data_IF_525911964370
#
_entry.id   IF_525911964370
#
_cell.length_a   1.000
_cell.length_b   1.000
_cell.length_c   1.000
_cell.angle_alpha   90.00
_cell.angle_beta   90.00
_cell.angle_gamma   90.00
#
_symmetry.space_group_name_H-M   'P 1'
#
loop_
_entity.id
_entity.type
_entity.pdbx_description
1 polymer ?
#
# COMPACT_ATOMS: atom_id res chain seq x y z
N UNK A 1 25.34 -27.19 74.40
CA UNK A 1 26.62 -25.88 73.84
C UNK A 1 26.64 -26.54 72.61
N UNK A 2 25.56 -26.08 71.52
CA UNK A 2 25.75 -26.43 70.03
C UNK A 2 26.73 -25.15 69.45
N UNK A 3 27.37 -25.60 68.24
CA UNK A 3 27.47 -24.11 67.33
C UNK A 3 26.55 -23.66 66.79
N UNK A 4 26.28 -22.65 66.05
CA UNK A 4 25.27 -21.76 65.38
C UNK A 4 26.30 -21.53 64.10
N UNK A 5 25.26 -22.03 63.14
CA UNK A 5 25.68 -22.26 62.14
C UNK A 5 24.92 -20.35 61.77
N UNK A 6 25.75 -19.61 60.55
CA UNK A 6 25.65 -18.49 60.30
C UNK A 6 25.13 -18.96 58.56
N UNK A 7 23.79 -19.00 58.28
CA UNK A 7 23.49 -19.16 56.66
C UNK A 7 22.90 -17.49 56.39
N UNK A 8 24.00 -16.92 55.17
CA UNK A 8 24.16 -16.12 54.58
C UNK A 8 22.89 -16.27 53.40
N UNK A 9 21.63 -15.78 53.30
CA UNK A 9 21.10 -15.74 52.33
C UNK A 9 21.04 -14.40 51.62
N UNK A 10 22.29 -14.75 50.52
CA UNK A 10 22.03 -13.42 49.31
C UNK A 10 20.70 -13.60 48.17
N UNK A 11 20.11 -12.65 48.53
CA UNK A 11 18.84 -12.24 48.03
C UNK A 11 19.39 -11.41 46.32
N UNK A 12 19.48 -12.23 44.91
CA UNK A 12 19.67 -11.27 44.04
C UNK A 12 18.37 -10.69 43.46
N UNK A 13 18.35 -9.34 43.42
CA UNK A 13 17.59 -8.83 43.27
C UNK A 13 17.68 -8.38 41.65
N UNK A 14 16.92 -9.21 40.64
CA UNK A 14 16.82 -9.37 39.32
C UNK A 14 16.07 -8.07 38.91
N UNK A 15 16.60 -7.08 38.83
CA UNK A 15 15.55 -5.74 37.92
C UNK A 15 15.46 -5.99 36.73
N UNK A 16 14.21 -6.40 36.48
CA UNK A 16 13.37 -6.75 35.37
C UNK A 16 12.63 -5.80 34.81
N UNK A 17 13.75 -4.44 33.95
CA UNK A 17 12.79 -3.55 33.26
C UNK A 17 11.51 -3.39 32.73
N UNK A 18 10.44 -3.29 33.28
CA UNK A 18 9.51 -3.53 32.96
C UNK A 18 8.99 -2.37 31.20
N UNK A 19 9.52 -2.56 30.42
CA UNK A 19 9.38 -2.26 28.88
C UNK A 19 7.43 -1.75 29.31
N UNK A 20 7.35 -0.79 29.24
CA UNK A 20 5.23 -0.79 28.84
C UNK A 20 5.18 -1.21 27.55
N UNK A 21 5.30 -2.53 27.60
CA UNK A 21 4.06 -2.90 25.92
C UNK A 21 2.08 -1.92 26.49
N UNK A 22 1.58 -1.13 25.84
CA UNK A 22 0.69 -0.91 25.81
C UNK A 22 -0.28 -2.25 26.01
N UNK A 23 -0.97 -2.43 27.19
CA UNK A 23 -2.03 -3.74 26.68
C UNK A 23 -3.26 -3.30 26.48
N UNK A 24 -3.40 -3.85 25.41
CA UNK A 24 -5.05 -3.71 24.79
C UNK A 24 -5.72 -3.96 26.30
N UNK A 25 -7.11 -3.25 26.23
CA UNK A 25 -7.63 -2.88 27.23
C UNK A 25 -8.76 -3.91 26.15
N UNK A 26 -9.10 -5.07 27.64
CA UNK A 26 -10.61 -5.82 27.36
C UNK A 26 -11.82 -5.43 27.43
N UNK A 27 -12.02 -4.01 26.96
CA UNK A 27 -13.16 -3.59 27.46
C UNK A 27 -14.08 -3.27 25.60
N UNK A 28 -13.64 -4.56 24.72
CA UNK A 28 -14.25 -4.35 23.63
C UNK A 28 -14.36 -4.07 22.41
N UNK A 29 -13.36 -2.90 22.53
CA UNK A 29 -13.38 -1.87 21.48
C UNK A 29 -12.25 -2.39 20.39
N UNK A 30 -12.44 -1.97 19.14
CA UNK A 30 -11.40 -2.16 18.37
C UNK A 30 -10.06 -1.59 18.71
N UNK A 31 -8.84 -2.30 18.35
CA UNK A 31 -7.45 -2.41 18.70
C UNK A 31 -7.18 -1.13 17.83
N UNK A 32 -6.45 -0.13 18.68
CA UNK A 32 -6.24 0.95 18.39
C UNK A 32 -4.48 1.57 19.22
N UNK A 33 -3.41 2.56 18.64
CA UNK A 33 -2.72 3.39 19.20
C UNK A 33 -2.68 4.25 19.79
N UNK A 34 -3.12 4.26 21.56
CA UNK A 34 -3.43 5.87 21.83
C UNK A 34 -2.80 7.03 21.89
N UNK A 35 -1.31 6.56 21.30
CA UNK A 35 -0.38 8.21 21.74
C UNK A 35 -0.13 7.97 20.18
N UNK A 36 -0.80 7.72 18.77
CA UNK A 36 -0.10 7.66 17.63
C UNK A 36 -0.52 9.12 16.53
N UNK A 37 0.86 9.29 16.75
CA UNK A 37 1.07 10.77 16.09
C UNK A 37 1.68 10.31 14.73
N UNK A 38 1.83 11.30 13.33
CA UNK A 38 2.21 11.00 12.35
C UNK A 38 4.04 11.20 11.95
N UNK A 39 4.88 11.19 13.03
CA UNK A 39 6.47 10.71 13.63
C UNK A 39 5.96 9.37 13.51
N UNK A 40 5.20 8.46 14.31
CA UNK A 40 5.34 7.39 14.54
C UNK A 40 4.96 6.61 13.58
N UNK A 41 4.51 6.98 12.25
CA UNK A 41 3.82 6.26 10.74
C UNK A 41 4.49 6.07 10.26
N UNK A 42 5.45 4.95 10.13
CA UNK A 42 5.43 4.84 8.56
C UNK A 42 5.12 3.07 8.34
N UNK A 43 6.07 2.78 6.67
CA UNK A 43 6.46 1.36 6.46
C UNK A 43 7.16 0.43 7.44
N UNK A 44 8.19 0.98 8.21
CA UNK A 44 9.26 0.64 8.44
C UNK A 44 8.69 0.62 10.02
N UNK A 45 7.96 1.07 10.51
CA UNK A 45 7.90 0.83 11.81
C UNK A 45 6.31 -0.23 12.09
N UNK A 46 5.21 0.01 11.07
CA UNK A 46 4.35 -1.24 10.62
C UNK A 46 4.58 -2.27 11.01
N UNK A 47 5.93 -2.29 10.44
CA UNK A 47 6.13 -4.34 10.01
C UNK A 47 6.67 -4.44 12.37
N UNK A 48 7.23 -3.35 12.93
CA UNK A 48 7.86 -3.45 13.91
C UNK A 48 6.39 -3.92 14.93
N UNK A 49 5.11 -3.57 15.12
CA UNK A 49 4.02 -3.39 15.86
C UNK A 49 4.01 -4.79 15.98
N UNK A 50 3.71 -5.07 17.34
CA UNK A 50 3.40 -6.62 17.90
C UNK A 50 1.97 -7.00 17.69
N UNK A 51 2.37 -8.27 17.10
CA UNK A 51 0.64 -8.98 16.93
C UNK A 51 0.42 -8.70 18.34
N UNK A 52 -1.51 -8.73 17.91
CA UNK A 52 -2.15 -8.45 18.75
C UNK A 52 -2.15 -10.49 19.94
N UNK A 53 -2.30 -10.22 20.80
CA UNK A 53 -2.80 -11.23 21.72
C UNK A 53 -3.85 -12.32 21.62
N UNK A 54 -5.08 -11.13 21.22
CA UNK A 54 -6.33 -12.16 20.96
C UNK A 54 -7.00 -11.16 19.78
N UNK A 55 -6.99 -11.80 19.01
CA UNK A 55 -7.83 -11.45 17.52
C UNK A 55 -9.43 -10.38 18.05
N UNK A 56 -9.28 -9.78 17.08
CA UNK A 56 -10.60 -8.64 17.24
C UNK A 56 -11.39 -9.14 16.30
N UNK A 57 -12.50 -9.60 16.72
CA UNK A 57 -13.65 -10.05 15.78
C UNK A 57 -14.85 -9.24 16.34
N UNK A 58 -16.02 -8.21 15.29
CA UNK A 58 -16.95 -7.39 15.60
C UNK A 58 -18.37 -8.02 14.80
N UNK A 59 -18.70 -7.71 14.81
CA UNK A 59 -20.42 -7.94 14.39
C UNK A 59 -21.35 -6.94 14.23
N UNK A 60 -20.77 -5.55 15.36
CA UNK A 60 -21.01 -4.51 15.69
C UNK A 60 -19.99 -3.66 15.54
N UNK A 61 -20.00 -2.88 14.36
CA UNK A 61 -19.04 -2.24 14.75
C UNK A 61 -18.94 -0.74 15.33
N UNK A 62 -18.29 -0.10 16.42
CA UNK A 62 -17.95 1.03 17.08
C UNK A 62 -18.21 1.97 16.04
N UNK A 63 -19.54 3.49 16.48
CA UNK A 63 -19.42 4.20 15.45
C UNK A 63 -18.20 5.55 15.67
N UNK A 64 -17.77 5.52 15.39
CA UNK A 64 -16.39 6.29 15.85
C UNK A 64 -16.78 8.07 15.19
N UNK A 65 -17.75 8.53 15.09
CA UNK A 65 -18.37 9.66 14.80
C UNK A 65 -17.17 10.38 13.97
N UNK A 66 -16.68 9.56 12.42
CA UNK A 66 -15.99 9.71 11.83
C UNK A 66 -16.56 10.13 10.12
N UNK A 67 -17.68 9.50 10.18
CA UNK A 67 -18.90 9.94 9.24
C UNK A 67 -18.75 8.30 8.16
N UNK A 68 -18.53 7.23 8.76
CA UNK A 68 -18.93 6.14 8.03
C UNK A 68 -19.88 5.52 9.00
N UNK A 69 -20.54 5.54 8.27
CA UNK A 69 -22.22 5.19 9.05
C UNK A 69 -21.69 3.19 9.42
N UNK A 70 -22.23 2.70 10.89
CA UNK A 70 -22.29 1.34 11.10
C UNK A 70 -23.61 0.78 11.18
N UNK A 71 -23.33 -0.12 10.87
CA UNK A 71 -24.83 -1.33 11.52
C UNK A 71 -24.53 -2.38 12.08
N UNK A 72 -25.56 -2.84 12.77
CA UNK A 72 -24.96 -4.56 12.90
C UNK A 72 -25.12 -5.50 12.28
N UNK A 73 -24.46 -6.63 11.71
CA UNK A 73 -24.12 -7.87 10.71
C UNK A 73 -25.43 -8.40 11.39
N UNK A 74 -26.72 -8.11 10.33
CA UNK A 74 -27.85 -9.05 10.76
C UNK A 74 -28.19 -10.05 9.58
N UNK A 75 -29.20 -10.77 9.61
CA UNK A 75 -29.85 -11.64 8.38
C UNK A 75 -29.79 -11.15 7.50
N UNK A 76 -29.88 -10.16 7.08
CA UNK A 76 -30.35 -9.04 5.96
C UNK A 76 -29.19 -8.99 4.94
N UNK A 77 -27.89 -9.26 5.46
CA UNK A 77 -26.69 -9.23 5.02
C UNK A 77 -26.47 -10.86 4.23
N UNK A 78 -26.20 -10.75 3.14
CA UNK A 78 -25.74 -12.15 3.14
C UNK A 78 -25.06 -12.76 3.50
N UNK A 79 -25.28 -14.30 4.09
CA UNK A 79 -24.56 -15.27 4.97
C UNK A 79 -23.42 -14.94 5.56
N UNK A 80 -24.14 -14.22 7.01
CA UNK A 80 -23.68 -13.69 8.09
C UNK A 80 -22.69 -15.03 8.80
N UNK A 81 -23.34 -16.14 8.76
CA UNK A 81 -22.20 -17.23 9.31
C UNK A 81 -21.35 -17.57 8.70
N UNK A 82 -21.06 -17.55 7.14
CA UNK A 82 -19.91 -17.50 6.70
C UNK A 82 -18.86 -16.61 6.66
N UNK A 83 -19.37 -14.77 6.81
CA UNK A 83 -18.24 -13.90 7.25
C UNK A 83 -17.86 -14.61 8.49
N UNK A 84 -18.41 -14.70 9.60
CA UNK A 84 -18.21 -15.15 11.14
C UNK A 84 -16.54 -16.34 10.79
N UNK A 85 -17.44 -17.07 10.51
CA UNK A 85 -16.46 -18.40 9.89
C UNK A 85 -15.41 -18.02 9.72
N UNK A 86 -14.94 -17.42 8.32
CA UNK A 86 -14.02 -16.94 7.71
C UNK A 86 -13.24 -16.07 8.47
N UNK A 87 -13.91 -15.12 9.14
CA UNK A 87 -12.85 -14.51 10.49
C UNK A 87 -12.34 -15.39 11.39
N UNK A 88 -12.78 -16.38 11.63
CA UNK A 88 -12.20 -17.15 12.61
C UNK A 88 -11.67 -17.92 11.76
N UNK A 89 -11.83 -18.43 10.58
CA UNK A 89 -10.16 -19.22 9.98
C UNK A 89 -8.94 -17.95 10.05
N UNK A 90 -9.08 -16.83 9.63
CA UNK A 90 -8.22 -16.15 9.82
C UNK A 90 -7.31 -15.91 11.08
N UNK A 91 -7.89 -16.00 12.41
CA UNK A 91 -7.68 -15.91 13.27
C UNK A 91 -7.08 -17.31 13.65
N UNK A 92 -7.59 -18.72 13.09
CA UNK A 92 -6.64 -19.44 13.10
C UNK A 92 -5.70 -19.54 12.18
N UNK A 93 -5.08 -19.29 11.31
CA UNK A 93 -3.54 -18.54 10.44
C UNK A 93 -4.40 -19.44 9.54
N UNK A 94 -5.41 -19.72 8.93
CA UNK A 94 -5.83 -20.90 7.57
C UNK A 94 -5.38 -19.86 6.78
N UNK A 95 -5.25 -18.65 6.19
CA UNK A 95 -5.38 -17.76 5.60
C UNK A 95 -4.16 -16.58 5.53
N UNK A 96 -2.77 -17.48 6.04
CA UNK A 96 -1.71 -16.78 5.55
C UNK A 96 -1.53 -14.83 6.78
N UNK A 97 -0.88 -14.15 6.22
CA UNK A 97 -0.55 -12.65 6.46
C UNK A 97 -1.71 -11.67 6.63
N UNK A 98 -2.86 -11.92 7.06
CA UNK A 98 -3.66 -11.13 6.87
C UNK A 98 -3.64 -10.14 8.40
N UNK A 99 -3.94 -8.50 8.23
CA UNK A 99 -3.85 -7.83 9.63
C UNK A 99 -5.44 -7.52 9.78
N UNK A 100 -6.21 -7.25 8.83
CA UNK A 100 -8.10 -6.58 9.10
C UNK A 100 -8.58 -7.46 8.10
N UNK A 101 -9.88 -7.41 8.58
CA UNK A 101 -10.94 -7.98 7.25
C UNK A 101 -11.96 -7.00 7.37
N UNK A 102 -12.81 -6.12 6.71
CA UNK A 102 -14.14 -4.99 7.07
C UNK A 102 -14.44 -5.75 6.27
N UNK A 103 -16.13 -5.32 6.47
CA UNK A 103 -16.84 -5.34 5.51
C UNK A 103 -18.19 -4.57 5.09
N UNK A 104 -18.58 -3.14 4.24
CA UNK A 104 -19.17 -2.27 4.48
C UNK A 104 -20.38 -2.95 3.41
N UNK A 105 -21.65 -2.47 3.58
CA UNK A 105 -23.06 -2.99 2.99
C UNK A 105 -23.75 -2.22 3.11
N UNK A 106 -24.34 -1.66 1.84
CA UNK A 106 -25.32 -0.57 1.49
C UNK A 106 -25.05 0.86 2.35
N UNK A 107 -23.87 0.86 2.29
CA UNK A 107 -22.95 2.21 2.86
C UNK A 107 -22.94 2.58 4.26
N UNK A 108 -23.18 1.34 5.28
CA UNK A 108 -22.72 1.41 6.57
C UNK A 108 -21.58 0.84 6.25
N UNK A 109 -20.55 -0.11 7.62
CA UNK A 109 -19.94 -0.92 7.79
C UNK A 109 -20.46 -2.04 9.05
N UNK A 110 -20.54 -2.76 8.40
CA UNK A 110 -21.55 -3.94 9.02
C UNK A 110 -20.37 -4.84 9.90
N UNK A 111 -19.51 -4.89 9.73
CA UNK A 111 -18.60 -6.14 10.34
C UNK A 111 -16.92 -5.12 10.24
N UNK A 112 -16.13 -5.89 11.51
CA UNK A 112 -14.85 -5.39 11.34
C UNK A 112 -14.28 -6.72 11.86
N UNK A 113 -13.30 -6.87 11.43
CA UNK A 113 -11.58 -7.44 12.31
C UNK A 113 -10.51 -7.39 12.23
N UNK A 114 -10.00 -7.62 13.55
CA UNK A 114 -8.21 -7.31 13.10
C UNK A 114 -7.32 -7.95 13.96
N UNK A 115 -6.54 -8.69 12.91
CA UNK A 115 -5.47 -9.53 13.20
C UNK A 115 -4.04 -9.37 13.69
N UNK A 116 -3.43 -10.03 14.27
CA UNK A 116 -1.85 -9.42 14.03
C UNK A 116 -1.64 -8.28 14.35
N UNK A 117 -0.82 -7.13 13.01
CA UNK A 117 -0.24 -6.10 13.34
C UNK A 117 -1.53 -5.08 13.16
N UNK A 118 -2.72 -6.06 12.84
CA UNK A 118 -3.58 -4.77 12.56
C UNK A 118 -4.32 -3.49 13.88
N UNK A 119 -4.39 -2.44 13.48
CA UNK A 119 -5.00 -1.57 14.06
C UNK A 119 -6.25 -0.50 14.09
N UNK A 120 -6.62 -0.23 14.18
CA UNK A 120 -7.93 0.17 13.17
C UNK A 120 -7.50 1.79 13.17
N UNK A 121 -6.85 2.62 13.90
CA UNK A 121 -6.12 3.97 13.57
C UNK A 121 -4.94 3.86 13.27
N UNK A 122 -3.96 2.66 12.62
CA UNK A 122 -2.55 2.99 12.31
C UNK A 122 -2.72 2.69 10.67
N UNK A 123 -2.55 3.60 10.19
CA UNK A 123 -1.82 3.99 8.49
C UNK A 123 -1.63 2.60 7.60
N UNK A 124 -2.23 1.59 6.87
CA UNK A 124 -1.58 0.61 6.22
C UNK A 124 -0.64 1.33 4.92
N UNK A 125 0.52 0.40 4.28
CA UNK A 125 0.80 0.66 3.03
C UNK A 125 0.05 -0.09 1.96
N UNK A 126 -0.60 1.02 1.06
CA UNK A 126 -1.44 0.85 0.10
C UNK A 126 -0.79 -0.12 -1.04
N UNK A 127 0.44 0.49 -1.39
CA UNK A 127 0.80 -0.35 -2.58
C UNK A 127 0.09 0.43 -3.78
N UNK A 128 -0.41 -0.33 -4.52
CA UNK A 128 -0.92 -0.15 -6.29
C UNK A 128 -2.32 0.45 -5.94
N UNK A 129 -2.91 0.28 -4.96
CA UNK A 129 -4.28 1.36 -4.29
C UNK A 129 -4.32 2.26 -4.86
N UNK A 130 -3.03 2.81 -4.18
CA UNK A 130 -2.73 4.20 -4.85
C UNK A 130 -3.68 4.64 -6.03
N UNK A 131 -3.23 4.07 -6.82
CA UNK A 131 -3.45 4.32 -8.63
C UNK A 131 -5.21 4.51 -8.21
N UNK A 132 -6.18 3.71 -7.13
CA UNK A 132 -7.36 4.37 -7.53
C UNK A 132 -7.92 5.80 -7.39
N UNK A 133 -7.02 6.27 -5.83
CA UNK A 133 -6.74 7.75 -5.76
C UNK A 133 -6.36 8.65 -6.55
N UNK A 134 -5.44 8.08 -7.90
CA UNK A 134 -4.89 8.73 -8.85
C UNK A 134 -6.21 9.15 -10.25
N UNK A 135 -6.92 8.23 -10.09
CA UNK A 135 -8.28 7.75 -11.31
C UNK A 135 -9.33 8.30 -10.58
N UNK A 136 -9.55 9.00 -9.38
CA UNK A 136 -10.33 9.60 -8.79
C UNK A 136 -10.34 11.17 -8.70
N UNK A 137 -8.73 11.29 -8.76
CA UNK A 137 -8.54 12.73 -8.34
C UNK A 137 -8.35 13.07 -10.09
N UNK A 138 -8.26 12.53 -10.87
CA UNK A 138 -8.44 12.57 -12.30
C UNK A 138 -9.83 13.12 -12.53
N UNK A 139 -10.59 11.94 -12.27
CA UNK A 139 -12.30 12.22 -12.75
C UNK A 139 -12.35 13.20 -11.81
N UNK A 140 -12.44 13.47 -10.90
CA UNK A 140 -12.53 14.74 -9.99
C UNK A 140 -12.22 16.55 -11.13
N UNK A 141 -10.62 16.12 -11.44
CA UNK A 141 -10.33 17.36 -11.67
C UNK A 141 -11.56 17.86 -13.72
N UNK A 142 -11.76 16.23 -13.74
CA UNK A 142 -12.69 16.50 -15.16
C UNK A 142 -13.50 17.10 -14.85
N UNK A 143 -14.22 16.77 -13.39
CA UNK A 143 -15.59 17.19 -13.17
C UNK A 143 -15.66 18.65 -12.69
N UNK A 144 -14.33 19.27 -12.17
CA UNK A 144 -13.96 20.30 -11.86
C UNK A 144 -13.85 21.55 -13.06
N UNK A 145 -13.91 20.86 -14.41
CA UNK A 145 -13.31 21.80 -15.61
C UNK A 145 -11.76 21.64 -16.18
N UNK A 146 -11.04 21.52 -14.80
CA UNK A 146 -9.55 21.65 -15.08
C UNK A 146 -8.84 20.42 -16.00
N UNK A 147 -9.65 19.48 -16.30
CA UNK A 147 -9.50 18.55 -18.08
C UNK A 147 -11.09 18.47 -18.57
N UNK A 148 -10.40 18.01 -19.31
CA UNK A 148 -11.76 17.42 -20.11
C UNK A 148 -11.95 15.84 -20.67
N UNK A 149 -13.35 15.12 -20.78
CA UNK A 149 -13.40 14.14 -21.32
C UNK A 149 -12.27 13.75 -22.58
N UNK A 150 -12.51 14.37 -23.71
CA UNK A 150 -11.67 14.41 -24.54
C UNK A 150 -10.08 14.73 -24.38
N UNK A 151 -9.45 14.98 -23.53
CA UNK A 151 -7.84 14.97 -22.67
C UNK A 151 -7.43 13.40 -22.54
N UNK A 152 -8.50 12.75 -22.54
CA UNK A 152 -8.10 11.14 -22.21
C UNK A 152 -7.31 10.91 -23.54
N UNK A 153 -7.87 11.48 -24.36
CA UNK A 153 -7.05 10.90 -25.83
C UNK A 153 -5.64 11.35 -26.35
N UNK A 154 -5.46 12.29 -26.05
CA UNK A 154 -4.33 13.31 -26.03
C UNK A 154 -2.98 12.24 -25.32
N UNK A 155 -1.56 12.66 -26.20
CA UNK A 155 -0.34 12.38 -25.47
C UNK A 155 0.00 12.40 -24.39
N UNK A 156 0.14 11.57 -23.47
CA UNK A 156 0.29 11.76 -22.15
C UNK A 156 1.45 12.76 -21.85
N UNK A 157 2.62 12.30 -22.43
CA UNK A 157 4.00 13.53 -22.93
C UNK A 157 3.24 15.07 -22.72
N UNK A 158 2.26 15.39 -23.62
CA UNK A 158 1.66 16.81 -23.59
C UNK A 158 1.21 17.48 -22.46
N UNK A 159 0.92 16.76 -20.90
CA UNK A 159 0.55 16.93 -19.80
C UNK A 159 1.74 17.32 -19.10
N UNK A 160 3.11 16.64 -19.16
CA UNK A 160 4.29 16.38 -19.10
C UNK A 160 5.54 17.77 -19.18
N UNK A 161 5.28 18.90 -18.95
CA UNK A 161 5.61 19.88 -19.58
C UNK A 161 7.55 20.63 -19.28
N UNK A 162 7.61 18.89 -17.93
CA UNK A 162 9.04 19.06 -18.00
C UNK A 162 9.85 17.57 -18.44
N UNK A 163 8.78 17.14 -19.26
CA UNK A 163 9.63 16.07 -19.62
C UNK A 163 10.60 16.16 -21.08
N UNK A 164 11.54 15.91 -21.06
CA UNK A 164 13.03 15.81 -22.27
C UNK A 164 12.47 14.94 -23.06
N UNK A 165 11.67 15.80 -24.50
CA UNK A 165 10.92 14.93 -25.36
C UNK A 165 11.90 14.39 -26.20
N UNK A 166 13.21 15.06 -26.52
CA UNK A 166 14.34 14.06 -27.16
C UNK A 166 15.24 13.02 -26.72
N UNK A 167 14.61 12.42 -25.63
CA UNK A 167 15.08 11.43 -24.86
C UNK A 167 13.89 10.13 -24.97
N UNK A 168 12.63 10.43 -25.32
CA UNK A 168 11.67 9.25 -25.88
C UNK A 168 12.38 8.27 -27.10
N UNK A 169 11.77 6.73 -26.48
CA UNK A 169 11.96 6.23 -27.77
C UNK A 169 10.78 6.10 -28.85
N UNK A 170 11.04 5.65 -29.85
CA UNK A 170 9.48 5.35 -31.21
C UNK A 170 8.60 5.04 -30.71
N UNK A 171 7.40 5.88 -31.10
CA UNK A 171 6.27 5.49 -30.39
C UNK A 171 6.01 5.91 -29.46
N UNK A 172 6.36 6.28 -28.00
CA UNK A 172 6.39 6.46 -26.81
C UNK A 172 5.52 8.25 -26.84
N UNK A 173 5.31 9.34 -28.06
CA UNK A 173 4.95 10.36 -27.60
C UNK A 173 3.47 10.30 -28.21
N UNK A 174 3.59 8.89 -28.67
CA UNK A 174 1.78 8.70 -29.56
C UNK A 174 0.84 7.82 -28.29
N UNK A 175 1.39 7.69 -27.09
CA UNK A 175 0.53 7.08 -25.80
C UNK A 175 -0.14 8.05 -24.93
N UNK A 176 -1.44 7.70 -25.36
CA UNK A 176 -2.52 8.40 -24.96
C UNK A 176 -2.56 8.24 -23.11
N UNK A 177 -3.28 9.74 -22.85
CA UNK A 177 -3.10 9.55 -21.30
C UNK A 177 -4.21 8.43 -20.86
N UNK A 178 -5.54 7.97 -21.58
CA UNK A 178 -6.33 6.80 -21.53
C UNK A 178 -5.56 5.50 -21.15
N UNK A 179 -4.30 5.14 -22.28
CA UNK A 179 -3.79 4.15 -22.27
C UNK A 179 -2.75 3.61 -21.34
N UNK A 180 -2.09 5.30 -20.57
CA UNK A 180 -1.53 5.40 -19.66
C UNK A 180 -1.97 4.80 -18.20
N UNK A 181 -3.20 5.38 -18.14
CA UNK A 181 -4.15 5.57 -16.90
C UNK A 181 -4.84 3.59 -17.00
N UNK A 182 -4.94 3.16 -18.07
CA UNK A 182 -5.48 1.41 -18.26
C UNK A 182 -4.30 0.32 -18.17
N UNK A 183 -3.22 0.91 -17.99
CA UNK A 183 -2.07 0.30 -18.45
C UNK A 183 -1.72 -0.73 -19.51
N UNK A 184 -2.10 0.00 -20.20
CA UNK A 184 -2.19 -0.25 -22.20
C UNK A 184 -0.76 0.78 -22.51
N UNK A 185 -0.16 1.41 -22.38
CA UNK A 185 0.53 2.53 -22.55
C UNK A 185 2.46 1.43 -22.93
N UNK A 186 2.45 0.59 -22.90
CA UNK A 186 3.99 -0.18 -23.14
C UNK A 186 4.73 -0.43 -22.25
N UNK A 187 4.85 1.16 -21.61
CA UNK A 187 5.62 1.53 -20.82
C UNK A 187 6.86 0.14 -19.69
N UNK A 188 8.05 0.06 -19.49
CA UNK A 188 8.22 -1.40 -18.67
C UNK A 188 9.93 0.01 -18.29
N UNK A 189 9.93 -0.53 -17.25
CA UNK A 189 10.99 -0.13 -16.75
C UNK A 189 12.24 -1.66 -16.25
N UNK A 190 13.07 -1.40 -16.30
CA UNK A 190 14.12 -2.57 -16.32
C UNK A 190 14.18 -2.31 -14.53
N UNK A 191 14.59 -3.57 -13.49
CA UNK A 191 14.52 -3.50 -12.08
C UNK A 191 15.33 -2.63 -12.05
N UNK A 192 16.90 -2.97 -12.15
CA UNK A 192 18.00 -1.93 -11.73
C UNK A 192 17.63 -0.49 -12.10
N UNK A 193 17.05 -0.25 -12.86
CA UNK A 193 17.04 1.09 -13.47
C UNK A 193 15.52 2.06 -12.47
N UNK A 194 14.55 0.82 -12.39
CA UNK A 194 13.67 1.41 -11.05
C UNK A 194 14.48 1.17 -9.67
N UNK A 195 14.98 0.58 -9.30
CA UNK A 195 15.81 0.58 -7.63
C UNK A 195 16.44 1.93 -7.67
N UNK A 196 17.25 2.18 -8.84
CA UNK A 196 18.12 3.55 -8.61
C UNK A 196 17.30 5.00 -8.86
N UNK A 197 15.84 4.70 -9.36
CA UNK A 197 15.21 5.95 -9.59
C UNK A 197 14.36 6.12 -7.97
N UNK A 198 14.29 4.80 -7.51
CA UNK A 198 13.23 4.98 -6.14
C UNK A 198 14.43 5.41 -5.38
N UNK A 199 15.94 5.11 -5.21
CA UNK A 199 16.65 5.66 -4.02
C UNK A 199 17.07 7.19 -4.26
N UNK A 200 17.02 7.62 -5.87
CA UNK A 200 17.52 8.67 -5.95
C UNK A 200 15.58 9.85 -5.63
N UNK A 201 14.37 9.39 -5.41
CA UNK A 201 13.50 10.19 -5.45
C UNK A 201 13.63 9.82 -3.42
N UNK A 202 14.06 9.25 -2.98
CA UNK A 202 14.04 9.17 -1.65
C UNK A 202 15.33 9.90 -0.84
N UNK A 203 16.30 9.80 -1.67
CA UNK A 203 17.23 11.41 -1.15
C UNK A 203 16.59 12.25 -1.45
N UNK A 204 16.34 12.93 -2.64
CA UNK A 204 15.49 14.02 -3.12
C UNK A 204 14.68 14.42 -2.05
N UNK A 205 13.49 13.52 -1.55
CA UNK A 205 12.74 13.92 -0.33
C UNK A 205 13.74 14.03 0.82
N UNK A 206 14.82 13.28 1.07
CA UNK A 206 15.03 13.82 3.15
C UNK A 206 15.96 14.87 2.72
N UNK A 207 16.60 15.51 1.96
CA UNK A 207 17.13 16.32 1.53
C UNK A 207 16.20 17.52 1.22
N UNK A 208 14.63 17.61 0.72
CA UNK A 208 13.49 18.11 1.02
C UNK A 208 12.82 18.07 2.74
N UNK A 209 12.98 17.28 3.21
CA UNK A 209 12.72 17.61 4.20
C UNK A 209 13.64 18.26 5.25
N UNK A 210 14.62 18.03 5.13
CA UNK A 210 16.05 19.04 6.31
C UNK A 210 15.82 20.42 5.90
N UNK A 211 15.52 20.55 4.38
CA UNK A 211 15.20 22.12 4.31
C UNK A 211 14.19 22.95 4.56
N UNK A 212 13.54 22.77 5.48
CA UNK A 212 12.26 23.28 6.51
C UNK A 212 11.09 23.28 5.10
N UNK A 213 11.38 23.23 3.78
CA UNK A 213 10.37 23.50 3.03
C UNK A 213 8.84 23.04 2.93
N UNK A 214 7.82 23.97 3.15
CA UNK A 214 6.60 23.44 3.83
C UNK A 214 6.22 22.51 2.38
N UNK A 215 4.73 21.97 2.61
CA UNK A 215 4.16 20.66 1.96
C UNK A 215 3.91 21.45 0.43
N UNK A 216 3.80 22.07 0.41
CA UNK A 216 3.08 23.13 -0.79
C UNK A 216 4.07 23.51 -2.01
N UNK A 217 5.38 24.47 -1.17
CA UNK A 217 6.68 24.28 -1.59
C UNK A 217 7.28 23.32 -2.49
N UNK A 218 6.99 21.93 -1.45
CA UNK A 218 7.45 21.16 -1.86
C UNK A 218 7.06 20.28 -2.86
N UNK A 219 5.38 20.17 -3.34
CA UNK A 219 5.16 20.34 -4.85
C UNK A 219 5.19 20.84 -5.85
N UNK A 220 5.55 22.13 -5.94
CA UNK A 220 6.33 22.94 -6.49
C UNK A 220 7.79 22.54 -7.17
N UNK A 221 8.74 22.41 -5.94
CA UNK A 221 9.92 22.07 -6.39
C UNK A 221 10.01 20.22 -6.87
N UNK A 222 9.11 19.42 -6.47
CA UNK A 222 9.37 18.08 -6.57
C UNK A 222 8.78 17.28 -7.18
N UNK A 223 9.01 17.30 -8.70
CA UNK A 223 9.00 15.88 -9.64
C UNK A 223 10.17 16.03 -10.94
N UNK A 224 11.10 16.19 -10.57
CA UNK A 224 12.64 15.97 -11.18
C UNK A 224 13.00 14.40 -10.82
N UNK A 225 12.48 13.72 -11.50
CA UNK A 225 12.94 12.57 -11.66
C UNK A 225 13.81 12.66 -12.79
N UNK A 226 14.90 12.78 -12.97
CA UNK A 226 15.95 12.95 -14.49
C UNK A 226 15.57 11.29 -15.16
N UNK A 227 14.81 10.73 -15.85
CA UNK A 227 14.69 9.74 -16.62
C UNK A 227 15.82 9.88 -17.82
N UNK A 228 17.14 9.66 -16.89
CA UNK A 228 17.99 9.12 -18.33
C UNK A 228 18.09 7.72 -18.97
N UNK A 229 17.26 7.64 -19.79
CA UNK A 229 17.44 6.54 -20.69
C UNK A 229 18.44 6.72 -21.86
N UNK A 230 19.82 6.12 -21.35
CA UNK A 230 21.08 6.31 -21.86
C UNK A 230 20.97 4.96 -22.59
N UNK A 231 20.81 5.44 -24.09
CA UNK A 231 21.46 3.85 -25.34
C UNK A 231 22.74 3.31 -24.72
N UNK A 232 23.25 2.23 -24.48
CA UNK A 232 24.64 2.08 -24.77
C UNK A 232 24.86 2.02 -25.96
N UNK A 233 26.00 2.45 -26.29
CA UNK A 233 26.95 3.18 -27.13
C UNK A 233 27.26 1.28 -28.19
N UNK A 234 27.39 1.70 -29.13
CA UNK A 234 27.74 0.53 -30.06
C UNK A 234 29.12 -0.36 -29.09
N UNK A 235 29.42 -1.46 -29.21
CA UNK A 235 30.85 -2.28 -29.46
C UNK A 235 30.06 -3.18 -30.15
N UNK A 236 30.82 -2.97 -31.50
CA UNK A 236 30.89 -4.14 -32.58
C UNK A 236 31.85 -5.44 -32.01
N UNK A 237 31.53 -6.48 -32.40
CA UNK A 237 32.36 -7.62 -32.48
C UNK A 237 31.60 -8.77 -31.23
N UNK A 238 31.71 -9.84 -31.71
CA UNK A 238 31.92 -10.94 -31.90
C UNK A 238 30.78 -11.59 -32.63
N UNK A 239 31.16 -12.95 -34.02
CA UNK A 239 30.24 -13.27 -34.39
C UNK A 239 30.24 -14.53 -34.07
N UNK A 240 29.09 -15.56 -33.80
CA UNK A 240 28.85 -16.84 -32.89
C UNK A 240 27.29 -17.68 -32.75
N UNK A 241 27.21 -18.12 -33.57
CA UNK A 241 25.81 -19.49 -33.18
C UNK A 241 24.40 -19.34 -33.26
N UNK A 242 24.20 -19.06 -34.90
CA UNK A 242 22.61 -19.57 -34.85
C UNK A 242 22.59 -20.87 -34.73
N UNK A 243 21.66 -21.42 -33.52
CA UNK A 243 20.73 -22.61 -33.87
C UNK A 243 20.45 -22.82 -32.62
N UNK A 244 18.53 -22.92 -32.72
CA UNK A 244 17.94 -23.79 -31.93
C UNK A 244 17.41 -22.57 -30.72
N UNK A 245 16.21 -22.52 -30.70
CA UNK A 245 14.78 -23.26 -30.56
C UNK A 245 13.76 -22.71 -31.16
N UNK A 246 12.97 -23.53 -31.92
CA UNK A 246 11.20 -23.29 -32.49
C UNK A 246 10.28 -24.00 -31.46
N UNK A 247 9.20 -23.56 -31.54
CA UNK A 247 7.86 -24.29 -30.89
C UNK A 247 8.07 -23.35 -29.30
N UNK A 248 6.92 -22.67 -29.00
CA UNK A 248 5.37 -23.03 -29.36
C UNK A 248 4.45 -22.08 -29.30
N UNK A 249 3.60 -22.13 -30.37
CA UNK A 249 2.46 -20.87 -30.47
C UNK A 249 1.23 -21.83 -30.55
N UNK A 250 0.51 -21.33 -29.61
CA UNK A 250 -1.04 -21.78 -29.26
C UNK A 250 -2.06 -20.47 -28.62
N UNK A 251 -2.53 -20.12 -29.86
CA UNK A 251 -3.87 -19.81 -30.20
C UNK A 251 -4.81 -19.41 -28.61
N UNK A 252 -5.10 -18.41 -28.36
CA UNK A 252 -5.90 -17.67 -27.18
C UNK A 252 -6.82 -17.09 -28.50
N UNK A 253 -8.04 -17.61 -28.23
CA UNK A 253 -9.68 -17.59 -28.78
C UNK A 253 -10.04 -16.23 -28.11
N UNK A 254 -10.21 -15.39 -28.85
CA UNK A 254 -11.22 -14.02 -28.11
C UNK A 254 -12.70 -14.71 -27.92
N UNK A 255 -13.15 -14.44 -26.75
CA UNK A 255 -14.07 -13.92 -26.36
C UNK A 255 -14.55 -13.14 -25.39
N UNK A 256 -15.60 -12.30 -26.58
CA UNK A 256 -15.92 -10.91 -26.13
C UNK A 256 -17.20 -10.63 -25.41
N UNK A 257 -17.53 -10.96 -24.51
CA UNK A 257 -18.95 -10.89 -23.52
C UNK A 257 -19.39 -9.14 -24.09
N UNK A 258 -20.50 -9.38 -24.70
CA UNK A 258 -21.12 -8.12 -25.10
C UNK A 258 -22.18 -7.98 -23.81
N UNK A 259 -21.92 -6.81 -23.04
CA UNK A 259 -23.10 -6.24 -22.21
C UNK A 259 -23.97 -5.63 -22.89
N UNK A 260 -25.48 -5.70 -23.47
CA UNK A 260 -26.23 -4.61 -23.64
C UNK A 260 -27.02 -4.60 -22.74
N UNK A 261 -27.30 -2.89 -22.74
CA UNK A 261 -28.35 -2.37 -21.93
C UNK A 261 -30.16 -3.08 -21.93
#
# INVERSE_FOLDING_TARGET
MKPDLFLTFSIAISTFALTAQGQQPANGLAPEITDLNAEDVSYALEAKLPDLETPYISAEPDDKKNGIQVATLTNKVAAPQAILKFASQIADGDHGEINSFLLMHNGALVFESYFRRGRANYPHYQMSITKSYTAVALGRAIQLGHLKMDDLDKPVVSFLAKLDREKLVDGAEAITLAEALNMHSGVRIEKEVAAKLIEGSRRARRSAADSGLSRTQRADSGFTARLQISERRSLDGDAGDRSRRSRNSSRISRNRATWEN
#
